data_IF_128555320691
#
_entry.id   IF_128555320691
#
_cell.length_a   1.000
_cell.length_b   1.000
_cell.length_c   1.000
_cell.angle_alpha   90.00
_cell.angle_beta   90.00
_cell.angle_gamma   90.00
#
_symmetry.space_group_name_H-M   'P 1'
#
loop_
_entity.id
_entity.type
_entity.pdbx_description
1 polymer ?
#
# COMPACT_ATOMS: atom_id res chain seq x y z
N UNK A 1 8.66 -8.89 -13.71
CA UNK A 1 9.24 -9.56 -14.86
C UNK A 1 8.89 -9.69 -16.30
N UNK A 2 7.82 -10.92 -15.89
CA UNK A 2 6.78 -10.98 -16.93
C UNK A 2 5.53 -10.70 -17.60
N UNK A 3 4.69 -10.06 -16.32
CA UNK A 3 3.73 -8.71 -16.31
C UNK A 3 3.98 -7.71 -17.15
N UNK A 4 4.03 -7.28 -18.08
CA UNK A 4 4.08 -6.15 -19.14
C UNK A 4 2.71 -5.15 -18.63
N UNK A 5 1.62 -5.74 -18.53
CA UNK A 5 0.63 -4.69 -18.39
C UNK A 5 -0.76 -5.30 -17.52
N UNK A 6 -0.77 -4.60 -16.85
CA UNK A 6 -2.22 -4.72 -16.07
C UNK A 6 -3.60 -3.87 -16.64
N UNK A 7 -4.88 -3.99 -16.48
CA UNK A 7 -5.54 -3.34 -16.17
C UNK A 7 -6.09 -3.28 -15.28
N UNK A 8 -6.69 -2.43 -14.65
CA UNK A 8 -7.77 -3.03 -13.79
C UNK A 8 -9.27 -2.87 -14.02
N UNK A 9 -10.09 -3.64 -13.97
CA UNK A 9 -11.41 -3.97 -14.04
C UNK A 9 -12.53 -3.17 -13.60
N UNK A 10 -13.12 -2.83 -13.24
CA UNK A 10 -13.03 -1.21 -14.35
C UNK A 10 -12.97 -0.16 -13.79
N UNK A 11 -12.90 0.82 -14.41
CA UNK A 11 -12.47 2.73 -14.18
C UNK A 11 -13.49 3.27 -13.65
N UNK A 12 -14.74 3.51 -13.61
CA UNK A 12 -15.92 4.22 -13.77
C UNK A 12 -17.26 3.31 -12.76
N UNK A 13 -17.83 3.49 -12.06
CA UNK A 13 -19.06 2.38 -11.38
C UNK A 13 -19.38 1.32 -11.65
N UNK A 14 -18.70 0.07 -12.30
CA UNK A 14 -18.87 -0.96 -12.46
C UNK A 14 -17.37 -1.41 -11.92
N UNK A 15 -17.81 -1.68 -10.58
CA UNK A 15 -16.48 -2.67 -10.00
C UNK A 15 -15.52 -1.99 -9.92
N UNK A 16 -15.60 -0.69 -9.52
CA UNK A 16 -14.67 0.37 -9.86
C UNK A 16 -14.29 0.85 -9.06
N UNK A 17 -12.97 1.78 -9.09
CA UNK A 17 -12.09 2.81 -7.79
C UNK A 17 -13.29 4.31 -7.94
N UNK A 18 -13.54 4.73 -9.08
CA UNK A 18 -14.20 6.10 -9.39
C UNK A 18 -15.95 5.65 -9.42
N UNK A 19 -16.47 6.02 -8.60
CA UNK A 19 -18.17 6.41 -8.77
C UNK A 19 -18.58 8.04 -9.36
N UNK A 20 -19.67 7.74 -9.95
CA UNK A 20 -20.49 9.03 -10.14
C UNK A 20 -21.88 8.78 -10.02
N UNK A 21 -22.52 9.92 -9.95
CA UNK A 21 -23.60 10.15 -10.07
C UNK A 21 -24.61 10.78 -10.93
N UNK A 22 -25.68 10.07 -12.12
CA UNK A 22 -25.88 10.72 -12.81
C UNK A 22 -26.01 12.72 -12.41
N UNK A 23 -25.29 13.26 -13.40
CA UNK A 23 -25.56 15.27 -12.70
C UNK A 23 -25.65 15.54 -11.40
N UNK A 24 -24.85 14.58 -10.73
CA UNK A 24 -24.26 14.54 -9.54
C UNK A 24 -22.71 14.62 -9.59
N UNK A 25 -21.88 14.29 -7.86
CA UNK A 25 -20.59 14.86 -7.96
C UNK A 25 -20.37 13.12 -8.53
N UNK A 26 -18.85 13.25 -8.50
CA UNK A 26 -17.69 11.92 -8.71
C UNK A 26 -17.39 12.08 -7.51
N UNK A 27 -17.13 10.38 -6.50
CA UNK A 27 -16.26 10.46 -5.78
C UNK A 27 -15.31 8.97 -5.83
N UNK A 28 -14.32 8.78 -4.40
CA UNK A 28 -13.18 7.69 -4.66
C UNK A 28 -13.76 6.75 -3.98
N UNK A 29 -14.07 5.43 -4.40
CA UNK A 29 -13.82 4.28 -3.31
C UNK A 29 -12.67 4.10 -2.29
N UNK A 30 -12.64 3.02 -1.49
CA UNK A 30 -11.39 2.83 -1.09
C UNK A 30 -10.49 2.20 -1.65
N UNK A 31 -10.68 1.21 -2.86
CA UNK A 31 -9.52 1.02 -3.76
C UNK A 31 -9.02 1.81 -4.89
N UNK A 32 -9.40 3.31 -4.89
CA UNK A 32 -8.70 4.08 -5.47
C UNK A 32 -7.47 4.13 -4.89
N UNK A 33 -7.37 4.59 -3.99
CA UNK A 33 -6.13 5.06 -2.91
C UNK A 33 -5.42 4.04 -3.26
N UNK A 34 -5.30 3.16 -2.66
CA UNK A 34 -3.89 1.91 -3.21
C UNK A 34 -3.24 2.29 -4.92
N UNK A 35 -4.82 1.99 -5.69
CA UNK A 35 -4.30 2.22 -7.08
C UNK A 35 -3.33 3.40 -7.74
N UNK A 36 -3.80 4.48 -6.70
CA UNK A 36 -3.63 5.77 -7.45
C UNK A 36 -1.79 6.00 -6.47
N UNK A 37 -1.78 5.73 -5.34
CA UNK A 37 -0.12 5.96 -4.93
C UNK A 37 0.39 4.90 -5.12
N UNK A 38 0.22 3.57 -5.52
CA UNK A 38 1.04 2.71 -6.42
C UNK A 38 1.30 3.24 -7.91
N UNK A 39 0.31 3.70 -8.35
CA UNK A 39 0.74 4.54 -9.77
C UNK A 39 1.69 5.42 -10.23
N UNK A 40 1.42 6.59 -8.75
CA UNK A 40 2.15 7.39 -8.56
C UNK A 40 3.67 7.07 -8.16
N UNK A 41 4.51 6.20 -7.06
CA UNK A 41 5.54 5.77 -6.35
C UNK A 41 6.27 4.86 -7.26
N UNK A 42 5.29 3.54 -8.04
CA UNK A 42 6.19 2.82 -8.31
C UNK A 42 6.88 3.34 -9.57
N UNK A 43 8.23 3.57 -9.49
CA UNK A 43 9.52 3.75 -10.40
C UNK A 43 10.79 2.72 -10.30
N UNK A 44 11.22 2.97 -11.87
CA UNK A 44 12.25 2.31 -11.64
C UNK A 44 12.64 0.93 -11.44
N UNK A 45 13.16 -0.15 -11.12
CA UNK A 45 13.32 -1.39 -10.94
C UNK A 45 12.37 -1.75 -9.39
N UNK A 46 12.13 -3.16 -9.48
CA UNK A 46 11.56 -3.65 -8.46
C UNK A 46 12.51 -4.41 -7.66
N UNK A 47 12.50 -4.49 -6.42
CA UNK A 47 13.60 -5.07 -5.73
C UNK A 47 12.51 -5.84 -4.94
N UNK A 48 13.13 -7.10 -4.87
CA UNK A 48 12.18 -8.81 -4.11
C UNK A 48 13.05 -8.28 -2.92
N UNK A 49 12.18 -7.83 -1.56
CA UNK A 49 12.59 -8.06 0.08
C UNK A 49 12.60 -9.83 0.23
N UNK A 50 14.02 -10.04 0.75
CA UNK A 50 13.43 -11.18 1.43
C UNK A 50 12.78 -10.69 3.17
N UNK A 51 11.87 -11.26 2.65
CA UNK A 51 10.72 -11.17 4.10
C UNK A 51 10.88 -12.37 5.12
N UNK A 52 11.17 -11.69 6.28
CA UNK A 52 10.95 -12.85 7.61
C UNK A 52 9.72 -12.62 8.26
N UNK A 53 8.46 -13.12 8.05
CA UNK A 53 7.92 -12.56 9.33
C UNK A 53 6.47 -13.77 9.97
N UNK A 54 6.19 -13.97 10.63
CA UNK A 54 4.83 -14.63 11.04
C UNK A 54 3.99 -15.09 9.77
N UNK A 55 2.94 -15.95 10.08
CA UNK A 55 2.13 -16.80 9.93
C UNK A 55 0.84 -17.19 10.31
N UNK A 56 -0.49 -16.54 9.35
CA UNK A 56 -1.55 -16.96 9.50
C UNK A 56 -2.28 -18.16 8.87
N UNK A 57 -3.20 -19.14 9.32
CA UNK A 57 -3.62 -19.87 8.87
C UNK A 57 -4.95 -19.57 8.18
N UNK A 58 -4.93 -20.10 6.81
CA UNK A 58 -6.10 -19.75 6.06
C UNK A 58 -6.93 -21.22 5.22
N UNK A 59 -8.00 -21.63 5.32
CA UNK A 59 -8.53 -22.82 5.26
C UNK A 59 -8.57 -23.24 3.84
N UNK A 60 -7.91 -22.49 3.07
CA UNK A 60 -7.73 -22.75 0.91
C UNK A 60 -6.40 -23.06 0.86
N UNK A 61 -5.14 -21.71 1.26
CA UNK A 61 -4.12 -21.51 0.88
C UNK A 61 -3.19 -21.88 2.26
N UNK A 62 -3.52 -22.61 3.08
CA UNK A 62 -2.74 -23.18 4.38
C UNK A 62 -2.27 -22.02 4.68
N UNK A 63 -1.08 -22.08 5.65
CA UNK A 63 -0.11 -20.89 6.48
C UNK A 63 0.48 -19.87 5.38
N UNK A 64 0.33 -18.98 5.33
CA UNK A 64 0.64 -17.79 4.53
C UNK A 64 1.22 -16.55 5.36
N UNK A 65 1.95 -15.89 5.16
CA UNK A 65 2.87 -14.58 5.42
C UNK A 65 1.86 -13.70 5.88
N UNK A 66 1.90 -13.15 7.28
CA UNK A 66 1.07 -11.76 7.69
C UNK A 66 1.37 -10.72 6.81
N UNK A 67 2.94 -10.36 6.69
CA UNK A 67 3.30 -9.24 5.73
C UNK A 67 3.86 -9.47 4.15
N UNK A 68 3.54 -8.84 3.40
CA UNK A 68 3.60 -8.65 1.88
C UNK A 68 3.83 -7.33 1.81
N UNK A 69 5.28 -7.44 0.97
CA UNK A 69 6.18 -6.56 0.20
C UNK A 69 6.67 -6.33 -1.30
N UNK A 70 6.49 -5.01 -1.34
CA UNK A 70 7.08 -4.49 -2.50
C UNK A 70 8.31 -3.73 -2.42
N UNK A 71 9.24 -3.62 -3.35
CA UNK A 71 10.03 -2.41 -3.27
C UNK A 71 10.54 -1.95 -4.63
N UNK A 72 10.32 -0.71 -4.98
CA UNK A 72 11.33 -0.15 -6.11
C UNK A 72 12.05 1.39 -6.00
N UNK A 73 13.07 1.21 -6.79
CA UNK A 73 14.31 1.87 -6.53
C UNK A 73 14.16 2.51 -8.00
N UNK A 74 14.37 4.02 -8.06
CA UNK A 74 14.53 4.96 -9.29
C UNK A 74 15.95 5.55 -8.98
N UNK A 75 17.23 4.66 -9.34
CA UNK A 75 18.24 5.29 -9.27
C UNK A 75 18.70 6.69 -9.77
N UNK A 76 17.93 7.10 -11.12
CA UNK A 76 17.77 8.75 -11.47
C UNK A 76 17.51 9.59 -10.90
N UNK A 77 16.36 9.14 -9.58
CA UNK A 77 16.06 9.75 -9.05
C UNK A 77 16.56 9.75 -7.44
N UNK A 78 16.86 8.80 -7.08
CA UNK A 78 17.63 8.47 -5.99
C UNK A 78 16.55 8.12 -5.20
N UNK A 79 15.65 7.75 -5.56
CA UNK A 79 14.11 7.45 -4.44
C UNK A 79 13.92 6.23 -4.58
N UNK A 80 13.19 5.47 -3.38
CA UNK A 80 12.71 3.90 -2.98
C UNK A 80 11.37 4.28 -2.87
N UNK A 81 10.32 3.02 -3.19
CA UNK A 81 9.07 3.70 -2.91
C UNK A 81 8.82 1.56 -1.88
N UNK A 82 8.28 2.35 -0.84
CA UNK A 82 7.93 0.60 -0.12
C UNK A 82 6.33 0.56 0.05
N UNK A 83 6.10 -0.72 -0.75
CA UNK A 83 4.74 -1.26 -0.11
C UNK A 83 4.77 -2.24 0.28
N UNK A 84 3.46 -2.14 1.28
CA UNK A 84 3.57 -2.61 2.65
C UNK A 84 2.02 -3.11 2.72
N UNK A 85 1.61 -4.29 3.02
CA UNK A 85 0.26 -4.96 3.39
C UNK A 85 0.70 -5.72 5.03
N UNK A 86 -0.22 -5.55 5.91
CA UNK A 86 -0.30 -6.31 6.98
C UNK A 86 -1.91 -7.20 6.84
N UNK A 87 -1.63 -8.25 6.38
CA UNK A 87 -2.78 -8.96 6.75
C UNK A 87 -3.50 -10.02 7.80
N UNK A 88 -2.80 -9.46 9.31
CA UNK A 88 -3.38 -9.57 10.26
C UNK A 88 -4.99 -8.96 10.45
N UNK A 89 -6.16 -9.61 10.89
CA UNK A 89 -6.96 -8.90 11.15
C UNK A 89 -7.60 -8.10 12.27
N UNK A 90 -6.47 -8.09 13.36
CA UNK A 90 -6.55 -8.37 14.59
C UNK A 90 -5.14 -7.64 15.51
N UNK A 91 -4.02 -7.43 15.09
CA UNK A 91 -2.91 -6.86 15.40
C UNK A 91 -2.27 -6.28 14.69
N UNK A 92 -1.79 -5.22 15.10
CA UNK A 92 -0.67 -4.29 14.05
C UNK A 92 0.87 -5.11 14.00
N UNK A 93 1.64 -4.52 13.24
CA UNK A 93 2.67 -5.28 13.09
C UNK A 93 4.10 -4.35 13.00
N UNK A 94 5.07 -4.44 13.36
CA UNK A 94 6.09 -3.45 13.82
C UNK A 94 7.01 -4.60 12.31
N UNK A 95 7.17 -3.37 11.05
CA UNK A 95 8.06 -4.03 10.20
C UNK A 95 9.14 -3.20 10.36
N UNK A 96 10.25 -4.12 9.99
CA UNK A 96 11.71 -3.17 9.62
C UNK A 96 12.49 -3.80 8.47
N UNK A 97 12.71 -2.84 7.41
CA UNK A 97 13.37 -3.08 6.30
C UNK A 97 14.74 -2.20 6.73
N UNK A 98 15.94 -3.20 5.85
CA UNK A 98 17.02 -2.89 6.01
C UNK A 98 17.34 -2.10 4.80
N UNK A 99 17.81 -0.94 4.21
CA UNK A 99 17.95 0.02 3.36
C UNK A 99 19.30 0.30 2.94
N UNK A 100 20.10 -0.43 3.91
CA UNK A 100 21.52 -0.01 3.64
C UNK A 100 22.50 0.21 2.33
N UNK A 101 21.86 -0.72 1.85
CA UNK A 101 22.74 -0.72 -0.04
C UNK A 101 22.27 0.34 -0.93
N UNK A 102 21.11 1.11 -0.44
CA UNK A 102 20.12 1.90 -1.31
C UNK A 102 20.63 3.53 -0.40
N UNK A 103 21.54 3.38 0.19
CA UNK A 103 21.88 5.09 1.09
C UNK A 103 20.94 6.20 0.99
N UNK A 104 19.62 5.47 1.30
CA UNK A 104 18.55 6.59 1.53
C UNK A 104 18.97 7.13 3.27
N UNK A 105 18.61 8.32 2.81
CA UNK A 105 18.93 9.55 4.09
C UNK A 105 17.45 9.77 4.88
N UNK A 106 16.28 10.08 3.82
CA UNK A 106 15.25 10.22 5.04
C UNK A 106 13.85 9.87 4.31
N UNK A 107 13.06 9.51 5.09
CA UNK A 107 11.60 9.38 4.64
C UNK A 107 10.96 10.90 3.98
N UNK A 108 11.05 10.40 2.81
CA UNK A 108 10.20 11.90 2.03
C UNK A 108 8.75 11.97 2.09
N UNK A 109 7.48 10.14 2.47
CA UNK A 109 6.44 10.72 2.84
C UNK A 109 5.84 8.99 3.34
N UNK A 110 5.16 8.93 4.06
CA UNK A 110 4.41 7.85 4.57
C UNK A 110 3.18 7.81 4.84
N UNK A 111 2.20 6.96 4.07
CA UNK A 111 0.68 6.98 4.58
C UNK A 111 0.42 5.82 4.95
N UNK A 112 -0.88 5.23 5.72
CA UNK A 112 -1.57 3.98 5.75
C UNK A 112 -3.35 4.52 5.63
N UNK A 113 -3.51 3.23 4.45
CA UNK A 113 -4.91 3.10 4.57
C UNK A 113 -5.28 1.81 5.77
N UNK A 114 -6.09 2.51 6.44
CA UNK A 114 -6.54 1.36 7.48
C UNK A 114 -7.84 1.91 7.94
N UNK A 115 -9.07 0.90 8.41
CA UNK A 115 -10.12 1.50 9.52
C UNK A 115 -10.37 0.51 10.68
N UNK A 116 -10.37 0.59 11.50
CA UNK A 116 -11.05 -0.41 12.70
C UNK A 116 -12.49 -1.05 12.71
N UNK A 117 -12.76 -0.52 10.94
CA UNK A 117 -14.06 -1.39 10.77
C UNK A 117 -13.43 -2.03 9.49
N UNK A 118 -13.54 -3.26 9.49
CA UNK A 118 -12.96 -3.85 7.73
C UNK A 118 -13.92 -3.82 6.64
N UNK A 119 -14.89 -3.32 7.53
CA UNK A 119 -16.39 -3.65 6.52
C UNK A 119 -16.86 -2.11 6.33
N UNK A 120 -15.86 -1.12 6.11
CA UNK A 120 -16.33 0.32 6.50
C UNK A 120 -15.96 0.70 4.34
N UNK A 121 -16.85 1.22 3.99
CA UNK A 121 -16.91 1.66 2.64
C UNK A 121 -17.13 3.31 2.35
N UNK A 122 -16.55 3.79 1.64
CA UNK A 122 -17.01 5.07 1.05
C UNK A 122 -18.04 5.32 0.55
N UNK A 123 -19.27 5.89 0.64
CA UNK A 123 -20.24 5.84 0.27
C UNK A 123 -20.41 7.47 0.00
N UNK A 124 -21.35 7.90 -1.34
CA UNK A 124 -21.91 9.14 -1.96
C UNK A 124 -21.99 10.29 -0.68
N UNK A 125 -22.52 10.07 0.25
CA UNK A 125 -22.72 11.09 1.39
C UNK A 125 -21.89 11.15 2.32
N UNK A 126 -20.76 9.72 2.25
CA UNK A 126 -19.59 9.90 2.95
C UNK A 126 -18.45 9.60 2.03
N UNK A 127 -18.17 10.33 1.07
CA UNK A 127 -17.08 9.82 0.30
C UNK A 127 -15.48 9.49 0.69
N UNK A 128 -15.45 10.12 2.26
CA UNK A 128 -13.84 10.08 2.73
C UNK A 128 -14.01 9.61 3.81
N UNK A 129 -14.29 8.50 4.27
CA UNK A 129 -14.45 7.86 5.65
C UNK A 129 -13.73 7.16 5.53
N UNK A 130 -12.98 6.34 4.70
CA UNK A 130 -11.77 5.44 4.61
C UNK A 130 -10.61 5.98 3.46
N UNK A 131 -9.91 6.94 4.14
CA UNK A 131 -9.19 7.51 3.25
C UNK A 131 -7.55 7.11 3.78
N UNK A 132 -5.87 7.30 3.03
CA UNK A 132 -5.30 7.34 3.55
C UNK A 132 -4.89 8.23 4.45
N UNK A 133 -4.20 8.16 5.66
CA UNK A 133 -3.47 9.05 6.31
C UNK A 133 -1.89 9.28 6.69
N UNK A 134 -1.16 10.03 6.99
CA UNK A 134 -0.24 9.97 7.24
C UNK A 134 0.12 9.55 8.23
N UNK A 135 1.30 8.49 8.22
CA UNK A 135 1.86 7.56 8.69
C UNK A 135 3.15 8.29 9.79
N UNK A 136 3.15 8.31 10.83
CA UNK A 136 4.20 9.35 11.74
C UNK A 136 5.17 7.88 12.27
N UNK A 137 4.67 6.86 12.43
CA UNK A 137 6.08 5.83 12.91
C UNK A 137 6.76 5.69 12.03
N UNK A 138 6.73 5.68 10.56
CA UNK A 138 7.76 5.51 9.22
C UNK A 138 8.95 6.43 9.99
N UNK A 139 10.09 5.76 10.46
CA UNK A 139 11.21 5.61 10.58
C UNK A 139 12.24 5.22 10.18
N UNK A 140 13.42 6.07 9.49
CA UNK A 140 14.95 5.98 9.02
C UNK A 140 15.79 6.03 9.74
N UNK A 141 16.49 5.30 10.15
CA UNK A 141 18.00 5.54 10.77
C UNK A 141 18.33 4.38 10.90
N UNK A 142 20.20 4.67 10.81
CA UNK A 142 21.21 3.76 10.37
C UNK A 142 21.26 2.37 9.30
N UNK A 143 20.34 3.13 7.98
CA UNK A 143 20.30 2.64 7.30
C UNK A 143 19.20 1.92 7.17
N UNK A 144 18.03 1.77 8.52
CA UNK A 144 17.22 0.69 8.99
C UNK A 144 16.06 1.74 8.70
N UNK A 145 14.65 1.52 8.16
CA UNK A 145 12.97 1.90 8.21
C UNK A 145 12.43 1.47 9.08
N UNK A 146 12.40 1.62 10.15
CA UNK A 146 11.17 1.22 11.04
C UNK A 146 9.35 1.64 10.74
N UNK A 147 8.48 1.10 10.89
CA UNK A 147 6.96 1.37 10.87
C UNK A 147 6.44 0.37 11.23
N UNK A 148 5.26 0.71 11.76
CA UNK A 148 4.24 0.34 12.38
C UNK A 148 2.75 0.91 11.70
#
# INVERSE_FOLDING_TARGET
DRVQSASLAQLVNVIAPIMTEPGGPAWRQTTFYPFSITSQWAAGEVLRPRIECGTYHTDKYGDVPLVDSVVTFDDAAGAAAVFLVNRSLNEAVDVSLELGELEMSAVAEASTLTDADPYAVNTLSAPERVVPHPNSTAALGGGQLTVT
#
